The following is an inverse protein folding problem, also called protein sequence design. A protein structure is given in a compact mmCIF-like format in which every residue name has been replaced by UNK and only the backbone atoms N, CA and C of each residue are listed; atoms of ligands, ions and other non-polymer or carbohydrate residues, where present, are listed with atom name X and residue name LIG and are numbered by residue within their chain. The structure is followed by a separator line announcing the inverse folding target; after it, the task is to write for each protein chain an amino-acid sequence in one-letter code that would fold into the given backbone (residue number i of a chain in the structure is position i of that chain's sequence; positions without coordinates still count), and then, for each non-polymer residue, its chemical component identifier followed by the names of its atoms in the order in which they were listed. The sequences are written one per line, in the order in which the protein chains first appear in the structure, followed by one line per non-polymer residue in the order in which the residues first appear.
data_IF_151051182527
#
_entry.id   IF_151051182527
#
_cell.length_a   1.000
_cell.length_b   1.000
_cell.length_c   1.000
_cell.angle_alpha   90.00
_cell.angle_beta   90.00
_cell.angle_gamma   90.00
#
_symmetry.space_group_name_H-M   'P 1'
#
loop_
_entity.id
_entity.type
_entity.pdbx_description
1 polymer ?
#
# COMPACT_ATOMS: atom_id res chain seq x y z
N UNK A 1 -25.26 -12.17 13.94
CA UNK A 1 -24.30 -12.20 15.03
C UNK A 1 -23.88 -10.93 14.39
N UNK A 2 -24.11 -9.63 14.91
CA UNK A 2 -23.18 -8.51 14.88
C UNK A 2 -22.37 -8.28 16.29
N UNK A 3 -21.12 -8.14 15.66
CA UNK A 3 -19.70 -7.80 16.13
C UNK A 3 -19.06 -6.21 16.24
N UNK A 4 -18.93 -6.01 17.70
CA UNK A 4 -17.74 -4.59 18.11
C UNK A 4 -16.43 -4.64 17.13
N UNK A 5 -16.55 -3.53 15.94
CA UNK A 5 -15.29 -3.77 15.37
C UNK A 5 -14.17 -2.96 15.85
N UNK A 6 -14.52 -2.57 16.90
CA UNK A 6 -13.28 -2.03 18.16
C UNK A 6 -12.57 -3.20 19.18
N UNK A 7 -13.89 -3.80 19.25
CA UNK A 7 -13.22 -4.73 20.39
C UNK A 7 -13.86 -6.37 20.07
N UNK A 8 -14.34 -6.90 19.18
CA UNK A 8 -15.21 -8.15 18.67
C UNK A 8 -15.86 -8.61 19.49
N UNK A 9 -16.58 -7.99 20.45
CA UNK A 9 -17.77 -8.16 21.58
C UNK A 9 -18.61 -8.27 20.61
N UNK A 10 -19.48 -9.57 20.65
CA UNK A 10 -20.48 -10.00 20.07
C UNK A 10 -22.34 -9.14 20.39
N UNK A 11 -22.74 -9.82 20.30
CA UNK A 11 -24.68 -9.27 20.50
C UNK A 11 -24.30 -8.20 20.37
N UNK A 12 -23.79 -6.77 20.03
CA UNK A 12 -23.68 -5.39 19.78
C UNK A 12 -24.86 -5.00 18.88
N UNK A 13 -25.86 -3.65 19.06
CA UNK A 13 -26.98 -3.21 18.96
C UNK A 13 -26.31 -2.49 18.12
N UNK A 14 -25.84 -0.69 18.36
CA UNK A 14 -25.40 0.34 18.64
C UNK A 14 -24.24 0.59 17.26
N UNK A 15 -25.37 0.65 15.95
CA UNK A 15 -24.61 0.96 14.86
C UNK A 15 -24.34 2.68 14.65
N UNK A 16 -22.79 2.59 14.22
CA UNK A 16 -22.62 4.01 12.99
C UNK A 16 -23.99 4.70 13.05
N UNK A 17 -24.03 5.83 13.26
CA UNK A 17 -25.48 6.43 12.79
C UNK A 17 -25.05 7.07 11.10
N UNK A 18 -24.05 7.68 11.22
CA UNK A 18 -23.71 7.84 9.92
C UNK A 18 -24.10 7.11 8.34
N UNK A 19 -23.78 5.86 8.44
CA UNK A 19 -23.17 5.18 7.50
C UNK A 19 -24.18 3.69 7.99
N UNK A 20 -24.19 3.42 8.96
CA UNK A 20 -24.99 2.12 9.46
C UNK A 20 -24.57 0.62 8.89
N UNK A 21 -23.17 0.60 8.77
CA UNK A 21 -22.86 -0.52 8.27
C UNK A 21 -21.73 -1.34 9.40
N UNK A 22 -21.72 -0.84 10.01
CA UNK A 22 -20.17 -1.21 11.48
C UNK A 22 -21.31 -1.00 12.82
N UNK A 23 -20.77 -1.75 13.65
CA UNK A 23 -21.56 -2.06 14.93
C UNK A 23 -20.63 -1.86 16.06
N UNK A 24 -20.91 -1.66 17.27
CA UNK A 24 -20.19 -1.16 18.50
C UNK A 24 -20.61 -1.13 19.65
N UNK A 25 -19.83 -1.41 20.57
CA UNK A 25 -20.57 -1.70 22.11
C UNK A 25 -21.22 -0.66 22.65
N UNK A 26 -20.79 0.86 22.51
CA UNK A 26 -20.92 2.76 23.16
C UNK A 26 -20.36 3.09 21.51
N UNK A 27 -20.32 4.51 21.97
CA UNK A 27 -19.55 6.04 21.47
C UNK A 27 -17.78 5.68 21.80
N UNK A 28 -17.71 5.00 22.34
CA UNK A 28 -16.14 5.34 22.62
C UNK A 28 -15.39 4.44 22.26
N UNK A 29 -15.85 3.05 21.83
CA UNK A 29 -16.06 1.80 20.83
C UNK A 29 -15.79 2.90 19.62
N UNK A 30 -17.05 3.24 18.96
CA UNK A 30 -16.67 4.06 18.26
C UNK A 30 -15.58 5.31 17.67
N UNK A 31 -15.29 5.79 18.25
CA UNK A 31 -14.19 6.99 18.82
C UNK A 31 -12.62 6.22 18.57
N UNK A 32 -12.95 5.32 19.07
CA UNK A 32 -11.51 4.72 19.15
C UNK A 32 -11.33 4.12 17.75
N UNK A 33 -12.43 3.34 17.01
CA UNK A 33 -12.02 3.03 15.65
C UNK A 33 -12.43 3.96 14.77
N UNK A 34 -12.56 5.35 14.92
CA UNK A 34 -13.24 6.21 14.06
C UNK A 34 -11.91 6.73 13.37
N UNK A 35 -10.47 6.50 13.53
CA UNK A 35 -9.72 6.77 12.33
C UNK A 35 -9.64 6.15 11.41
N UNK A 36 -9.54 4.75 11.90
CA UNK A 36 -9.66 3.31 10.62
C UNK A 36 -11.40 3.34 9.83
N UNK A 37 -12.44 3.36 10.64
CA UNK A 37 -13.69 3.59 9.93
C UNK A 37 -13.99 5.12 9.48
N UNK A 38 -13.31 6.67 9.23
CA UNK A 38 -14.02 7.51 8.57
C UNK A 38 -14.12 7.36 7.33
N UNK A 39 -12.77 6.79 6.50
CA UNK A 39 -13.03 6.86 5.41
C UNK A 39 -14.00 5.72 4.64
N UNK A 40 -14.40 4.82 5.43
CA UNK A 40 -15.11 3.86 4.99
C UNK A 40 -16.89 4.50 5.02
N UNK A 41 -16.92 5.43 6.19
CA UNK A 41 -17.85 5.74 6.70
C UNK A 41 -18.14 6.80 5.77
N UNK A 42 -17.68 7.39 4.73
CA UNK A 42 -17.65 8.52 4.15
C UNK A 42 -18.05 7.46 3.15
N UNK A 43 -16.97 7.07 2.61
CA UNK A 43 -17.42 5.99 0.99
C UNK A 43 -19.11 5.27 0.83
N UNK A 44 -19.34 4.66 2.42
CA UNK A 44 -20.65 4.37 2.76
C UNK A 44 -22.01 4.99 2.81
N UNK A 45 -21.65 6.94 2.81
CA UNK A 45 -22.37 7.62 2.94
C UNK A 45 -22.24 8.28 0.91
N UNK A 46 -21.86 7.58 0.48
CA UNK A 46 -21.52 8.69 -0.86
C UNK A 46 -20.40 9.65 -1.13
N UNK A 47 -20.07 9.72 0.11
CA UNK A 47 -19.08 10.71 -0.02
C UNK A 47 -17.86 10.42 -0.16
N UNK A 48 -17.07 10.46 -1.17
CA UNK A 48 -15.73 9.81 -1.44
C UNK A 48 -14.54 11.31 -0.92
N UNK A 49 -14.08 10.08 0.43
CA UNK A 49 -12.70 11.75 0.78
C UNK A 49 -12.10 11.83 -0.29
N UNK A 50 -11.69 13.09 -0.72
CA UNK A 50 -10.83 13.64 -1.51
C UNK A 50 -9.17 13.04 -1.06
N UNK A 51 -8.98 12.10 -2.03
CA UNK A 51 -7.19 11.03 -2.01
C UNK A 51 -6.22 12.43 -2.03
N UNK A 52 -5.37 12.40 -1.46
CA UNK A 52 -4.04 13.45 -2.35
C UNK A 52 -4.09 12.81 -3.59
N UNK A 53 -4.11 12.03 -4.20
CA UNK A 53 -3.86 11.28 -5.53
C UNK A 53 -5.07 10.81 -5.66
N UNK A 54 -5.57 11.23 -7.06
CA UNK A 54 -7.35 10.46 -7.58
C UNK A 54 -6.48 10.35 -8.79
N UNK A 55 -6.31 8.99 -9.13
CA UNK A 55 -6.82 8.21 -10.73
C UNK A 55 -8.06 8.45 -10.81
N UNK A 56 -8.85 9.38 -11.60
CA UNK A 56 -10.16 9.61 -11.90
C UNK A 56 -10.05 9.31 -13.25
N UNK A 57 -10.76 7.90 -13.62
CA UNK A 57 -11.63 7.55 -14.86
C UNK A 57 -12.02 8.43 -15.64
N UNK A 58 -12.36 9.19 -16.76
CA UNK A 58 -13.04 9.66 -17.42
C UNK A 58 -14.79 9.35 -17.61
N UNK A 59 -14.92 7.81 -16.76
CA UNK A 59 -16.31 7.83 -16.32
C UNK A 59 -16.46 7.64 -14.95
N UNK A 60 -15.85 8.39 -14.31
CA UNK A 60 -15.83 8.50 -12.81
C UNK A 60 -15.95 7.21 -12.02
N UNK A 61 -15.31 6.71 -12.61
CA UNK A 61 -15.05 5.31 -11.27
C UNK A 61 -13.55 5.34 -11.22
N UNK A 62 -13.12 5.09 -9.71
CA UNK A 62 -11.98 5.24 -9.31
C UNK A 62 -11.54 3.89 -9.44
N UNK A 63 -10.62 3.42 -10.64
CA UNK A 63 -9.51 2.79 -11.25
C UNK A 63 -8.25 2.47 -9.53
N UNK A 64 -7.84 1.34 -9.83
CA UNK A 64 -6.56 0.82 -9.76
C UNK A 64 -5.99 1.82 -10.17
N UNK A 65 -4.81 2.76 -10.03
CA UNK A 65 -3.57 2.61 -10.85
C UNK A 65 -3.34 1.60 -11.92
N UNK A 66 -3.43 1.64 -13.41
CA UNK A 66 -3.08 1.21 -14.59
C UNK A 66 -2.18 0.51 -13.64
N UNK A 67 -1.52 -0.86 -14.18
CA UNK A 67 -0.18 -1.46 -13.52
C UNK A 67 0.51 -0.87 -14.76
N UNK A 68 0.20 -0.63 -15.64
CA UNK A 68 0.88 0.00 -16.62
C UNK A 68 1.53 1.75 -16.42
N UNK A 69 0.61 2.49 -15.95
CA UNK A 69 0.66 3.63 -15.97
C UNK A 69 0.95 4.41 -14.61
N UNK A 70 0.65 3.47 -13.16
CA UNK A 70 0.86 3.17 -12.15
C UNK A 70 1.73 5.19 -11.49
N UNK A 71 2.65 5.50 -12.37
CA UNK A 71 3.74 6.88 -12.14
C UNK A 71 2.83 7.87 -12.66
N UNK A 72 1.85 7.70 -13.49
CA UNK A 72 1.06 8.87 -13.83
C UNK A 72 0.91 10.28 -13.22
N UNK A 73 0.88 11.12 -13.37
CA UNK A 73 0.32 12.79 -12.12
C UNK A 73 1.63 12.72 -11.06
N UNK A 74 2.54 11.83 -11.33
CA UNK A 74 3.84 11.18 -10.00
C UNK A 74 4.92 12.44 -10.22
N UNK A 75 5.57 12.86 -9.08
CA UNK A 75 6.71 13.41 -9.17
C UNK A 75 7.71 12.10 -9.30
N UNK A 76 9.27 12.54 -9.79
CA UNK A 76 10.19 11.51 -9.69
C UNK A 76 10.29 10.95 -8.19
N UNK A 77 10.46 11.70 -7.26
CA UNK A 77 10.61 11.11 -6.12
C UNK A 77 9.29 10.81 -5.61
N UNK A 78 8.11 10.45 -5.72
CA UNK A 78 6.52 9.97 -5.94
C UNK A 78 6.52 8.64 -6.38
N UNK A 79 7.06 8.89 -7.48
CA UNK A 79 7.29 7.39 -8.49
C UNK A 79 8.42 6.52 -7.87
N UNK A 80 9.56 7.23 -7.00
CA UNK A 80 10.60 6.32 -6.02
C UNK A 80 10.27 5.51 -5.06
N UNK A 81 9.48 6.65 -3.88
CA UNK A 81 8.44 5.81 -3.18
C UNK A 81 7.72 4.87 -3.37
N UNK A 82 6.81 5.05 -4.76
CA UNK A 82 6.12 3.98 -4.52
C UNK A 82 6.84 2.37 -5.18
N UNK A 83 8.29 2.89 -5.81
CA UNK A 83 8.93 1.02 -6.48
C UNK A 83 8.93 0.53 -4.83
N UNK A 84 9.84 1.86 -4.11
CA UNK A 84 10.59 1.44 -2.81
C UNK A 84 9.44 0.55 -2.14
N UNK A 85 8.17 1.35 -1.96
CA UNK A 85 7.18 0.71 -0.99
C UNK A 85 6.19 -0.34 -1.49
N UNK A 86 6.02 -0.47 -2.93
CA UNK A 86 6.08 -2.45 -3.55
C UNK A 86 7.09 -3.10 -2.94
N UNK A 87 8.63 -2.98 -3.24
CA UNK A 87 9.44 -3.77 -3.00
C UNK A 87 9.18 -4.36 -1.07
N UNK A 88 9.39 -2.86 -0.71
CA UNK A 88 8.72 -3.28 1.04
C UNK A 88 7.95 -4.14 1.51
N UNK A 89 6.91 -3.58 0.85
CA UNK A 89 5.48 -4.65 0.84
C UNK A 89 5.79 -5.92 0.48
N UNK A 90 6.56 -6.17 -0.48
CA UNK A 90 6.91 -7.40 -0.91
C UNK A 90 7.55 -8.49 -0.44
N UNK A 91 8.52 -7.68 0.07
CA UNK A 91 9.01 -8.61 1.07
C UNK A 91 8.78 -9.36 2.35
N UNK A 92 7.36 -8.23 3.09
CA UNK A 92 7.10 -8.25 4.17
C UNK A 92 5.96 -9.41 3.83
N UNK A 93 5.15 -9.45 2.38
CA UNK A 93 4.17 -10.30 2.07
C UNK A 93 4.50 -12.01 2.01
N UNK A 94 5.79 -11.84 0.97
CA UNK A 94 6.88 -12.80 1.22
C UNK A 94 7.07 -13.73 2.54
N UNK A 95 7.48 -13.37 3.20
CA UNK A 95 7.77 -13.56 4.52
C UNK A 95 6.54 -13.79 5.19
N UNK A 96 5.61 -13.53 5.17
CA UNK A 96 4.28 -13.69 6.65
C UNK A 96 3.69 -14.49 5.21
N UNK A 97 3.01 -14.83 4.48
CA UNK A 97 2.69 -15.64 3.43
C UNK A 97 3.25 -16.86 2.80
N UNK A 98 4.46 -16.76 2.53
CA UNK A 98 5.05 -18.02 1.80
C UNK A 98 6.15 -18.43 2.89
N UNK A 99 6.78 -17.42 4.30
CA UNK A 99 7.63 -18.10 4.90
C UNK A 99 9.15 -17.79 4.26
N UNK A 100 9.41 -17.18 3.14
CA UNK A 100 10.21 -16.43 2.71
C UNK A 100 11.42 -15.76 3.36
N UNK A 101 12.58 -15.88 3.77
CA UNK A 101 13.66 -14.89 4.61
C UNK A 101 14.32 -14.30 3.46
N UNK A 102 13.83 -13.53 2.55
CA UNK A 102 14.28 -12.71 1.69
C UNK A 102 14.42 -11.18 1.65
N UNK A 103 14.91 -10.73 1.00
CA UNK A 103 15.41 -9.02 1.41
C UNK A 103 15.85 -8.92 2.68
N UNK A 104 14.88 -7.95 3.70
CA UNK A 104 15.28 -7.45 4.87
C UNK A 104 15.21 -8.75 5.93
N UNK A 105 14.51 -10.00 5.48
CA UNK A 105 14.84 -10.96 6.67
C UNK A 105 15.65 -11.86 6.22
N UNK A 106 16.40 -11.71 5.09
CA UNK A 106 17.79 -12.72 4.64
C UNK A 106 19.13 -12.52 5.32
N UNK A 107 19.18 -11.82 6.26
CA UNK A 107 20.01 -11.46 7.17
C UNK A 107 21.11 -10.11 6.22
N UNK A 108 21.34 -9.78 5.23
CA UNK A 108 21.59 -8.01 4.76
C UNK A 108 20.36 -7.40 5.23
N UNK A 109 21.32 -6.57 6.07
CA UNK A 109 20.63 -5.04 6.47
C UNK A 109 21.26 -3.69 5.66
N UNK A 110 20.81 -2.84 5.09
CA UNK A 110 20.18 -2.35 4.17
C UNK A 110 19.82 -4.18 3.11
N UNK A 111 18.86 -4.21 2.72
CA UNK A 111 18.95 -5.41 1.61
C UNK A 111 19.35 -5.23 -0.19
N UNK A 112 20.42 -4.25 -0.22
CA UNK A 112 20.40 -3.60 -1.46
C UNK A 112 20.88 -4.69 -2.48
N UNK A 113 21.42 -5.58 -2.57
CA UNK A 113 21.32 -6.41 -3.42
C UNK A 113 20.46 -7.46 -3.55
N UNK A 114 19.24 -7.35 -2.93
CA UNK A 114 17.53 -7.32 -3.36
C UNK A 114 16.87 -6.74 -3.67
N UNK A 115 17.09 -5.39 -3.12
CA UNK A 115 16.15 -3.88 -3.88
C UNK A 115 16.69 -4.07 -5.31
N UNK A 116 18.40 -4.63 -5.73
CA UNK A 116 18.89 -4.26 -7.28
C UNK A 116 18.25 -5.53 -7.98
N UNK A 117 18.36 -6.71 -7.27
CA UNK A 117 16.83 -7.33 -7.99
C UNK A 117 15.88 -7.55 -8.50
N UNK A 118 15.03 -6.60 -7.67
CA UNK A 118 13.85 -6.38 -7.42
C UNK A 118 13.45 -5.04 -9.13
N UNK A 119 14.26 -3.96 -9.08
CA UNK A 119 14.66 -3.12 -10.13
C UNK A 119 14.98 -3.58 -11.45
N UNK A 120 15.88 -4.76 -11.33
CA UNK A 120 16.27 -4.97 -12.76
C UNK A 120 14.60 -6.05 -13.19
N UNK A 121 14.14 -6.32 -12.63
CA UNK A 121 12.91 -7.39 -13.09
C UNK A 121 12.31 -5.89 -13.46
N UNK A 122 12.43 -5.35 -12.85
CA UNK A 122 10.71 -4.18 -12.65
C UNK A 122 11.23 -3.69 -13.93
N UNK A 123 12.52 -3.72 -14.48
CA UNK A 123 12.87 -3.11 -15.83
C UNK A 123 12.80 -3.69 -17.17
N UNK A 124 13.02 -5.17 -16.86
CA UNK A 124 12.78 -6.15 -17.53
C UNK A 124 11.26 -6.09 -17.99
N UNK A 125 10.75 -6.15 -17.29
CA UNK A 125 9.34 -6.39 -17.68
C UNK A 125 8.24 -4.98 -17.88
N UNK A 126 8.83 -3.83 -18.41
CA UNK A 126 8.51 -2.49 -18.46
C UNK A 126 6.81 -2.23 -17.25
N UNK A 127 7.76 -2.50 -15.84
CA UNK A 127 7.18 -2.29 -14.81
C UNK A 127 7.36 -0.65 -14.21
N UNK A 128 8.20 -0.06 -14.77
CA UNK A 128 9.23 1.38 -14.89
C UNK A 128 8.27 2.83 -15.61
N UNK A 129 8.56 3.75 -14.90
CA UNK A 129 8.16 4.93 -15.88
C UNK A 129 8.78 4.98 -17.41
N UNK A 130 8.43 5.78 -18.46
CA UNK A 130 8.87 5.83 -19.48
C UNK A 130 10.70 6.43 -19.47
N UNK A 131 10.61 7.56 -18.18
CA UNK A 131 11.68 8.17 -18.07
C UNK A 131 12.53 7.32 -17.49
N UNK A 132 12.54 6.63 -17.09
CA UNK A 132 13.27 5.75 -16.32
C UNK A 132 14.40 5.33 -17.12
N UNK A 133 15.56 5.46 -16.24
CA UNK A 133 17.07 4.55 -16.93
C UNK A 133 18.29 4.60 -16.18
N UNK A 134 19.05 4.31 -16.13
CA UNK A 134 20.64 3.44 -15.32
C UNK A 134 20.71 4.66 -14.49
N UNK A 135 20.34 5.99 -14.74
CA UNK A 135 20.93 6.97 -13.67
C UNK A 135 19.88 7.11 -12.61
N UNK A 136 18.24 7.23 -12.91
CA UNK A 136 17.01 6.92 -12.32
C UNK A 136 17.27 5.69 -11.10
N UNK A 137 17.79 4.87 -12.06
CA UNK A 137 18.04 3.47 -10.98
C UNK A 137 18.55 3.70 -9.78
N UNK A 138 19.98 4.32 -10.33
CA UNK A 138 20.91 5.25 -8.91
C UNK A 138 19.98 5.90 -8.09
N UNK A 139 20.15 6.56 -8.92
CA UNK A 139 19.31 7.65 -7.81
C UNK A 139 18.14 7.31 -6.73
N UNK A 140 17.48 6.21 -7.24
CA UNK A 140 16.36 4.84 -6.47
C UNK A 140 16.95 4.64 -5.41
N UNK A 141 17.77 3.65 -5.65
CA UNK A 141 18.78 3.01 -5.14
C UNK A 141 19.59 4.02 -3.33
N UNK A 142 20.17 5.41 -3.73
CA UNK A 142 20.38 5.76 -2.99
C UNK A 142 19.17 6.65 -2.27
N UNK A 143 18.13 7.31 -2.59
CA UNK A 143 17.16 7.57 -1.98
C UNK A 143 16.42 6.17 -1.24
N UNK A 144 16.44 4.90 -1.51
CA UNK A 144 16.01 4.14 -0.75
C UNK A 144 16.84 4.08 0.71
N UNK A 145 18.23 4.39 0.81
CA UNK A 145 18.97 4.45 1.93
C UNK A 145 19.11 5.65 2.57
N UNK A 146 18.55 6.51 1.88
CA UNK A 146 18.98 8.04 2.93
C UNK A 146 17.31 8.87 3.33
N UNK A 147 16.21 8.24 2.43
CA UNK A 147 14.76 8.86 3.04
C UNK A 147 14.95 7.92 4.10
N UNK A 148 13.53 9.35 4.84
CA UNK A 148 13.12 9.22 6.30
C UNK A 148 12.10 7.94 6.56
N UNK A 149 10.94 7.83 4.88
CA UNK A 149 9.64 7.05 4.80
C UNK A 149 10.26 5.63 4.18
N UNK A 150 10.37 6.19 2.87
CA UNK A 150 11.10 4.64 2.27
C UNK A 150 12.61 4.49 2.03
N UNK A 151 12.92 3.46 3.50
CA UNK A 151 13.79 3.34 3.67
C UNK A 151 14.11 1.63 3.43
N UNK A 152 14.69 1.12 2.64
CA UNK A 152 14.65 -0.62 2.87
C UNK A 152 15.02 -1.20 3.93
N UNK A 153 15.86 -0.59 4.44
CA UNK A 153 16.49 -1.38 6.03
C UNK A 153 15.52 -1.19 6.95
N UNK A 154 13.81 -0.65 6.55
CA UNK A 154 13.08 -1.47 7.89
C UNK A 154 11.51 -1.67 7.11
N UNK A 155 11.14 -2.11 7.78
CA UNK A 155 9.71 -3.38 7.22
C UNK A 155 8.74 -2.08 7.37
N UNK A 156 7.63 -2.83 6.69
CA UNK A 156 6.33 -1.72 6.03
C UNK A 156 5.32 -2.78 6.81
N UNK A 157 4.00 -2.06 7.25
CA UNK A 157 3.09 -2.89 7.47
C UNK A 157 2.18 -1.89 6.56
N UNK A 158 1.20 -3.13 6.04
CA UNK A 158 -0.85 -2.40 5.58
C UNK A 158 -0.95 -1.53 6.51
N UNK A 159 -0.57 -1.16 7.42
CA UNK A 159 -1.41 -0.67 8.40
C UNK A 159 -0.44 1.83 7.72
N UNK A 160 0.81 1.29 7.79
CA UNK A 160 2.01 2.10 7.47
C UNK A 160 1.20 2.77 6.24
N UNK A 161 1.26 1.89 5.50
CA UNK A 161 1.27 2.77 3.97
C UNK A 161 -0.21 2.93 3.84
N UNK A 162 -1.67 2.74 4.56
CA UNK A 162 -2.96 3.29 4.56
C UNK A 162 -2.36 5.07 5.08
N UNK A 163 -1.49 4.98 5.99
CA UNK A 163 -1.42 6.23 7.27
C UNK A 163 -0.79 7.40 6.33
N UNK A 164 0.74 6.89 5.45
CA UNK A 164 1.30 7.41 4.77
C UNK A 164 0.88 8.20 3.63
N UNK A 165 0.33 7.47 2.54
CA UNK A 165 -0.34 7.77 1.31
C UNK A 165 -1.85 8.03 1.65
N UNK A 166 -2.16 8.05 2.80
CA UNK A 166 -4.04 8.54 3.47
C UNK A 166 -5.36 7.97 2.53
N UNK A 167 -4.45 6.71 1.77
CA UNK A 167 -5.52 5.98 0.64
C UNK A 167 -5.16 4.60 1.19
N UNK A 168 -6.71 4.08 1.22
CA UNK A 168 -7.17 2.68 2.22
C UNK A 168 -6.49 1.57 1.09
N UNK A 169 -6.93 2.16 -0.31
CA UNK A 169 -6.90 1.07 -1.28
C UNK A 169 -5.02 0.97 -2.07
N UNK A 170 -4.14 1.90 -1.46
CA UNK A 170 -2.88 1.98 -1.97
C UNK A 170 -1.91 0.69 -1.29
N UNK A 171 -2.31 0.09 -0.71
CA UNK A 171 -1.32 -1.28 -0.53
C UNK A 171 -2.11 -1.65 -1.17
N UNK A 172 -3.35 -2.56 -1.81
CA UNK A 172 -3.27 -2.89 -3.02
C UNK A 172 -2.86 -2.91 -4.45
N UNK A 173 -2.98 -1.05 -4.23
CA UNK A 173 -1.92 -0.62 -5.43
C UNK A 173 -0.43 -1.14 -5.90
N UNK A 174 0.22 -1.02 -4.50
CA UNK A 174 1.44 -1.49 -4.51
C UNK A 174 2.29 -2.70 -4.75
N UNK A 175 0.94 -3.78 -4.47
CA UNK A 175 0.91 -5.26 -4.33
C UNK A 175 0.90 -5.35 -6.29
N UNK A 176 0.28 -4.84 -6.93
CA UNK A 176 -0.22 -4.65 -8.20
C UNK A 176 0.91 -4.51 -8.94
N UNK A 177 1.97 -3.73 -8.62
CA UNK A 177 3.11 -3.18 -8.96
C UNK A 177 4.22 -4.54 -8.51
N UNK A 178 4.02 -4.51 -7.72
CA UNK A 178 4.89 -5.76 -6.97
C UNK A 178 4.06 -7.48 -7.50
N UNK A 179 3.55 -7.58 -8.21
CA UNK A 179 2.86 -8.43 -9.23
C UNK A 179 3.29 -8.59 -10.52
N UNK A 180 3.05 -7.11 -11.03
CA UNK A 180 3.83 -7.39 -12.54
C UNK A 180 5.45 -7.35 -12.08
N UNK A 181 6.18 -7.01 -11.24
CA UNK A 181 7.59 -6.93 -11.06
C UNK A 181 7.59 -8.61 -11.12
N UNK A 182 7.36 -9.49 -10.27
CA UNK A 182 7.56 -10.87 -9.96
C UNK A 182 6.78 -11.56 -11.07
N UNK A 183 5.72 -11.15 -11.64
CA UNK A 183 5.34 -12.39 -12.63
C UNK A 183 3.78 -12.78 -11.88
N UNK A 184 3.95 -12.85 -10.09
CA UNK A 184 2.90 -13.11 -8.95
C UNK A 184 2.35 -13.08 -8.13
N UNK A 185 1.33 -13.02 -7.32
CA UNK A 185 0.96 -12.51 -5.85
C UNK A 185 1.73 -13.50 -5.23
N UNK A 186 2.40 -13.03 -3.37
CA UNK A 186 2.12 -13.87 -2.67
C UNK A 186 1.07 -14.37 -2.05
N UNK A 187 0.45 -15.42 -1.30
CA UNK A 187 -0.22 -16.10 -1.02
C UNK A 187 -1.44 -16.22 -1.62
N UNK A 188 -1.49 -16.24 -3.39
CA UNK A 188 -1.95 -16.61 -4.06
C UNK A 188 -1.91 -18.25 -5.05
N UNK A 189 -2.76 -19.06 -4.08
CA UNK A 189 -2.34 -20.35 -4.32
C UNK A 189 -3.96 -21.07 -5.45
#
# INVERSE_FOLDING_TARGET
MTACASCAKEDVTLRCSACKHVSYCNAECQKKDWKSHKPICQLAQGKMPKFKETFVGADGHELLPDPDEWWKGLSETDSFIRLIDAYRLRVEDEYMFEGEAGGLYGGENPPVADFRRFLRLAEDRDAVPPWWNAQKRKECIQFSLTDKWANISYAVEKSDIREHYGNPFMPMNLREIGRKVHGYMPGEF
#
